data_IF_060220442137
#
_entry.id   IF_060220442137
#
_cell.length_a   1.000
_cell.length_b   1.000
_cell.length_c   1.000
_cell.angle_alpha   90.00
_cell.angle_beta   90.00
_cell.angle_gamma   90.00
#
_symmetry.space_group_name_H-M   'P 1'
#
loop_
_entity.id
_entity.type
_entity.pdbx_description
1 polymer ?
#
# COMPACT_ATOMS: atom_id res chain seq x y z
N UNK A 1 -35.49 -3.92 4.60
CA UNK A 1 -34.27 -4.12 5.24
C UNK A 1 -33.37 -5.60 5.19
N UNK A 2 -32.31 -4.68 4.32
CA UNK A 2 -30.94 -5.89 3.93
C UNK A 2 -30.38 -6.56 5.14
N UNK A 3 -30.43 -7.26 5.14
CA UNK A 3 -29.41 -8.26 6.22
C UNK A 3 -28.38 -7.92 6.15
N UNK A 4 -27.68 -6.90 7.28
CA UNK A 4 -26.69 -6.39 7.41
C UNK A 4 -25.87 -7.37 8.25
N UNK A 5 -25.44 -8.75 7.19
CA UNK A 5 -24.47 -9.59 7.66
C UNK A 5 -23.12 -8.62 8.01
N UNK A 6 -23.20 -9.16 9.83
CA UNK A 6 -22.01 -8.68 10.15
C UNK A 6 -20.18 -9.25 9.60
N UNK A 7 -19.83 -8.51 9.24
CA UNK A 7 -18.72 -9.02 8.26
C UNK A 7 -17.77 -8.41 8.91
N UNK A 8 -16.90 -9.58 9.33
CA UNK A 8 -16.12 -9.35 10.13
C UNK A 8 -14.73 -9.10 9.07
N UNK A 9 -13.60 -8.27 9.51
CA UNK A 9 -12.45 -8.27 8.19
C UNK A 9 -11.52 -9.69 8.28
N UNK A 10 -10.91 -10.07 7.44
CA UNK A 10 -10.11 -11.34 7.32
C UNK A 10 -8.97 -11.05 6.63
N UNK A 11 -7.80 -10.54 6.37
CA UNK A 11 -6.65 -10.28 6.05
C UNK A 11 -5.61 -11.87 5.80
N UNK A 12 -5.53 -12.45 4.07
CA UNK A 12 -5.13 -13.20 4.06
C UNK A 12 -3.78 -13.67 3.16
N UNK A 13 -2.82 -12.57 3.43
CA UNK A 13 -1.65 -12.24 3.37
C UNK A 13 -1.09 -11.67 4.75
N UNK A 14 0.03 -12.02 4.65
CA UNK A 14 0.90 -11.62 5.75
C UNK A 14 2.10 -10.53 5.61
N UNK A 15 2.61 -10.41 4.12
CA UNK A 15 3.58 -9.45 3.43
C UNK A 15 2.58 -9.09 2.53
N UNK A 16 3.47 -8.23 1.80
CA UNK A 16 3.38 -7.04 0.35
C UNK A 16 3.93 -8.12 -0.91
N UNK A 17 4.50 -9.11 -0.86
CA UNK A 17 4.78 -10.11 -1.65
C UNK A 17 3.54 -11.44 -2.13
N UNK A 18 2.69 -11.49 -0.63
CA UNK A 18 1.51 -11.75 -1.11
C UNK A 18 0.32 -11.46 -1.03
N UNK A 19 0.39 -10.31 -0.65
CA UNK A 19 -0.55 -8.99 -1.29
C UNK A 19 -1.01 -8.57 -2.66
N UNK A 20 0.66 -9.01 -3.48
CA UNK A 20 0.78 -8.57 -4.52
C UNK A 20 0.04 -9.83 -5.52
N UNK A 21 0.81 -10.75 -4.81
CA UNK A 21 0.07 -12.17 -5.63
C UNK A 21 -1.31 -12.65 -5.72
N UNK A 22 -1.94 -11.91 -4.67
CA UNK A 22 -3.26 -11.59 -4.33
C UNK A 22 -4.19 -10.53 -5.43
N UNK A 23 -3.36 -9.47 -5.77
CA UNK A 23 -4.08 -8.47 -6.50
C UNK A 23 -3.47 -8.57 -7.99
N UNK A 24 -2.68 -9.45 -8.76
CA UNK A 24 -2.10 -10.38 -9.44
C UNK A 24 -3.57 -11.45 -9.98
N UNK A 25 -4.18 -12.14 -9.06
CA UNK A 25 -4.80 -13.28 -9.27
C UNK A 25 -6.17 -12.36 -9.63
N UNK A 26 -6.38 -11.54 -9.24
CA UNK A 26 -7.80 -9.97 -9.28
C UNK A 26 -7.55 -9.59 -11.08
N UNK A 27 -6.14 -9.24 -11.56
CA UNK A 27 -6.17 -8.89 -12.75
C UNK A 27 -5.88 -7.48 -12.32
N UNK A 28 -5.10 -6.78 -11.51
CA UNK A 28 -5.70 -5.71 -11.09
C UNK A 28 -3.98 -4.87 -11.13
N UNK A 29 -2.68 -5.59 -11.24
CA UNK A 29 -1.84 -6.05 -11.41
C UNK A 29 -1.06 -5.25 -12.51
N UNK A 30 -0.48 -4.26 -12.64
CA UNK A 30 0.65 -3.79 -14.30
C UNK A 30 2.05 -4.03 -13.34
N UNK A 31 2.70 -4.48 -14.63
CA UNK A 31 4.15 -3.92 -14.24
C UNK A 31 4.94 -3.37 -15.81
N UNK A 32 5.63 -2.05 -15.00
CA UNK A 32 6.09 -1.11 -15.62
C UNK A 32 7.44 -1.14 -15.77
N UNK A 33 8.36 -1.95 -16.68
CA UNK A 33 10.22 -1.34 -16.61
C UNK A 33 10.57 -0.44 -17.17
N UNK A 34 11.43 -0.12 -16.69
CA UNK A 34 12.39 0.80 -16.83
C UNK A 34 11.90 2.52 -17.24
N UNK A 35 11.19 2.59 -16.44
CA UNK A 35 10.91 3.90 -15.96
C UNK A 35 11.42 4.67 -14.99
N UNK A 36 11.84 5.67 -15.51
CA UNK A 36 12.80 6.67 -14.53
C UNK A 36 12.12 7.53 -13.06
N UNK A 37 12.48 7.55 -12.09
CA UNK A 37 11.93 7.99 -10.92
C UNK A 37 12.44 9.66 -11.27
N UNK A 38 13.15 10.62 -12.09
CA UNK A 38 12.61 11.63 -12.13
C UNK A 38 11.48 12.18 -12.86
N UNK A 39 11.20 11.08 -13.32
CA UNK A 39 9.64 11.86 -14.52
C UNK A 39 8.97 10.90 -14.91
N UNK A 40 9.19 9.97 -15.66
CA UNK A 40 8.26 8.64 -15.63
C UNK A 40 7.04 8.61 -14.51
N UNK A 41 7.58 8.16 -13.37
CA UNK A 41 7.21 7.81 -12.30
C UNK A 41 6.00 8.27 -11.89
N UNK A 42 6.62 9.53 -11.63
CA UNK A 42 5.96 10.72 -11.09
C UNK A 42 4.07 11.10 -12.42
N UNK A 43 4.89 11.11 -13.39
CA UNK A 43 3.91 11.32 -14.64
C UNK A 43 3.10 10.50 -14.45
N UNK A 44 3.40 9.58 -14.53
CA UNK A 44 2.18 7.77 -14.42
C UNK A 44 1.65 7.78 -13.26
N UNK A 45 2.04 8.02 -12.36
CA UNK A 45 1.53 8.47 -10.57
C UNK A 45 0.26 9.44 -10.85
N UNK A 46 0.36 10.64 -11.49
CA UNK A 46 -0.51 11.47 -11.73
C UNK A 46 -2.09 10.87 -12.40
N UNK A 47 -1.53 10.57 -13.55
CA UNK A 47 -2.35 9.84 -14.26
C UNK A 47 -3.52 8.50 -13.84
N UNK A 48 -2.11 7.94 -13.24
CA UNK A 48 -3.02 6.21 -12.61
C UNK A 48 -3.72 6.84 -11.74
N UNK A 49 -3.48 7.79 -10.46
CA UNK A 49 -4.67 8.60 -9.47
C UNK A 49 -5.79 9.47 -9.81
N UNK A 50 -5.74 9.58 -11.02
CA UNK A 50 -6.88 10.50 -11.36
C UNK A 50 -8.27 9.29 -12.31
N UNK A 51 -7.51 8.41 -12.85
CA UNK A 51 -8.46 7.25 -13.44
C UNK A 51 -8.94 6.91 -12.00
N UNK A 52 -10.62 7.07 -12.53
CA UNK A 52 -11.18 6.09 -12.12
C UNK A 52 -10.95 4.57 -12.17
N UNK A 53 -10.87 3.53 -10.97
CA UNK A 53 -10.16 2.65 -10.73
C UNK A 53 -9.07 2.00 -11.16
N UNK A 54 -8.67 2.74 -11.28
CA UNK A 54 -6.86 2.80 -12.23
C UNK A 54 -6.05 1.75 -11.14
N UNK A 55 -5.10 0.68 -12.04
CA UNK A 55 -4.64 -0.20 -12.09
C UNK A 55 -3.34 0.06 -10.99
N UNK A 56 -3.56 -1.05 -10.30
CA UNK A 56 -2.02 -1.02 -9.18
C UNK A 56 -1.17 -1.18 -10.40
N UNK A 57 0.30 -0.67 -9.78
CA UNK A 57 0.64 -0.53 -10.82
C UNK A 57 2.50 -1.12 -10.30
N UNK A 58 2.74 -1.76 -10.62
CA UNK A 58 4.56 -2.16 -9.94
C UNK A 58 5.63 -1.58 -11.09
N UNK A 59 6.48 -0.64 -10.67
CA UNK A 59 7.55 -0.09 -11.76
C UNK A 59 8.82 -0.92 -10.76
N UNK A 60 9.35 -1.79 -11.93
CA UNK A 60 10.80 -2.53 -11.91
C UNK A 60 11.69 -2.30 -13.10
N UNK A 61 12.92 -2.39 -12.60
CA UNK A 61 13.73 -1.81 -13.48
C UNK A 61 14.31 -0.97 -13.31
N UNK A 62 14.06 0.36 -12.35
CA UNK A 62 13.97 1.74 -12.55
C UNK A 62 15.85 1.85 -12.68
N UNK A 63 15.84 2.57 -13.60
CA UNK A 63 17.29 3.30 -14.19
C UNK A 63 17.65 4.52 -13.30
N UNK A 64 19.12 4.04 -12.60
CA UNK A 64 20.12 4.35 -11.39
C UNK A 64 19.62 3.80 -10.16
N UNK A 65 18.68 3.06 -10.12
CA UNK A 65 18.55 2.09 -9.16
C UNK A 65 19.17 0.63 -8.59
N UNK A 66 19.42 0.12 -7.73
CA UNK A 66 19.89 -1.16 -7.58
C UNK A 66 18.67 -2.51 -7.93
N UNK A 67 19.23 -3.43 -8.35
CA UNK A 67 18.18 -4.51 -8.97
C UNK A 67 17.39 -4.72 -7.92
N UNK A 68 16.47 -4.90 -8.18
CA UNK A 68 15.35 -5.49 -7.33
C UNK A 68 14.34 -4.35 -6.13
N UNK A 69 15.16 -3.14 -6.28
CA UNK A 69 14.06 -1.99 -6.41
C UNK A 69 12.81 -1.60 -7.19
N UNK A 70 11.45 -1.70 -6.70
CA UNK A 70 10.40 -1.32 -7.07
C UNK A 70 10.05 -0.01 -6.18
N UNK A 71 8.82 0.35 -7.81
CA UNK A 71 8.00 1.44 -6.33
C UNK A 71 6.55 0.72 -6.88
N UNK A 72 5.63 0.21 -5.82
CA UNK A 72 4.23 -0.25 -5.44
C UNK A 72 3.10 1.09 -5.74
N UNK A 73 2.11 1.64 -6.53
CA UNK A 73 1.42 2.34 -6.83
C UNK A 73 0.15 2.11 -6.63
N UNK A 74 -0.71 2.94 -5.99
CA UNK A 74 -2.27 2.66 -6.32
C UNK A 74 -2.82 1.44 -5.39
N UNK A 75 -2.58 0.96 -4.19
CA UNK A 75 -2.77 -0.10 -3.95
C UNK A 75 -4.49 -0.17 -3.22
N UNK A 76 -4.94 1.26 -2.82
CA UNK A 76 -6.06 1.40 -1.97
C UNK A 76 -6.93 1.65 -3.45
N UNK A 77 -7.08 1.07 -4.80
CA UNK A 77 -8.28 1.28 -5.20
C UNK A 77 -9.17 0.01 -5.95
N UNK A 78 -10.18 0.09 -6.31
CA UNK A 78 -11.04 -1.04 -6.67
C UNK A 78 -11.35 -2.04 -5.97
N UNK A 79 -11.45 -3.42 -6.23
CA UNK A 79 -11.22 -4.66 -5.14
C UNK A 79 -9.93 -4.37 -4.45
N UNK A 80 -8.88 -3.97 -5.05
CA UNK A 80 -7.70 -4.01 -3.93
C UNK A 80 -8.07 -3.36 -3.03
N UNK A 81 -8.68 -2.45 -2.92
CA UNK A 81 -9.46 -1.82 -1.51
C UNK A 81 -9.70 -2.72 -0.29
N UNK A 82 -10.65 -3.06 -0.93
CA UNK A 82 -11.49 -4.14 0.04
C UNK A 82 -10.78 -5.23 0.48
N UNK A 83 -9.75 -5.89 -0.27
CA UNK A 83 -8.87 -7.40 -0.35
C UNK A 83 -7.78 -6.26 1.17
N UNK A 84 -7.18 -5.12 0.93
CA UNK A 84 -6.36 -4.32 1.57
C UNK A 84 -6.62 -4.82 3.14
N UNK A 85 -8.16 -4.33 2.94
CA UNK A 85 -8.92 -4.44 4.36
C UNK A 85 -9.67 -5.65 5.33
N UNK A 86 -9.31 -6.45 4.70
CA UNK A 86 -9.50 -8.03 4.60
C UNK A 86 -11.35 -8.08 4.43
N UNK A 87 -11.91 -7.09 3.58
CA UNK A 87 -13.13 -6.98 3.26
C UNK A 87 -13.26 -7.79 1.92
N UNK A 88 -14.51 -8.33 1.84
CA UNK A 88 -15.49 -8.84 0.60
C UNK A 88 -14.82 -7.85 -0.48
N UNK A 89 -14.37 -8.43 -1.78
CA UNK A 89 -14.16 -7.94 -3.03
C UNK A 89 -15.39 -7.15 -3.75
N UNK A 90 -16.57 -7.55 -3.89
CA UNK A 90 -17.77 -7.24 -4.34
C UNK A 90 -18.62 -5.94 -3.43
N UNK A 91 -17.84 -5.09 -2.20
CA UNK A 91 -18.23 -4.46 -1.49
C UNK A 91 -17.86 -3.37 -1.87
N UNK A 92 -19.30 -2.29 -2.62
CA UNK A 92 -19.11 -0.86 -2.89
C UNK A 92 -18.18 0.06 -1.45
N UNK A 93 -18.02 0.99 -2.04
CA UNK A 93 -17.18 2.00 -1.39
C UNK A 93 -18.09 2.56 -0.12
N UNK A 94 -19.37 2.56 -0.04
CA UNK A 94 -20.16 2.82 1.00
C UNK A 94 -20.08 1.41 1.85
N UNK A 95 -20.73 0.64 1.72
CA UNK A 95 -21.07 -0.79 2.19
C UNK A 95 -19.48 -1.14 2.90
N UNK A 96 -18.55 -0.43 1.77
CA UNK A 96 -16.83 -1.17 2.90
C UNK A 96 -16.68 0.10 4.14
N UNK A 97 -17.55 1.26 3.85
CA UNK A 97 -17.32 2.44 4.79
C UNK A 97 -17.79 1.84 6.27
N UNK A 98 -19.16 1.01 5.72
CA UNK A 98 -19.96 1.20 6.76
C UNK A 98 -19.54 -0.31 7.58
N UNK A 99 -19.10 -1.18 6.81
CA UNK A 99 -18.39 -2.78 7.55
C UNK A 99 -17.21 -2.48 8.53
N UNK A 100 -16.10 -1.23 7.74
CA UNK A 100 -15.43 -0.71 8.38
C UNK A 100 -15.44 -0.16 9.43
N UNK A 101 -16.65 0.53 9.95
CA UNK A 101 -17.19 1.44 10.80
C UNK A 101 -17.38 0.50 12.28
N UNK A 102 -18.69 -0.70 11.52
CA UNK A 102 -19.19 -1.96 12.59
C UNK A 102 -18.12 -2.16 13.13
N UNK A 103 -16.84 -2.89 12.24
CA UNK A 103 -15.54 -3.75 13.34
C UNK A 103 -14.48 -3.02 13.88
N UNK A 104 -14.59 -1.45 13.32
CA UNK A 104 -13.92 -0.75 14.57
C UNK A 104 -14.76 -0.83 15.62
N UNK A 105 -15.86 0.08 15.63
CA UNK A 105 -16.81 0.01 16.94
C UNK A 105 -17.13 -1.43 17.75
N UNK A 106 -17.05 -2.47 17.07
CA UNK A 106 -17.22 -3.39 17.78
C UNK A 106 -15.92 -4.33 18.94
N UNK A 107 -15.75 -3.44 19.57
CA UNK A 107 -14.35 -3.34 20.50
C UNK A 107 -12.94 -4.69 19.87
N UNK A 108 -12.34 -3.48 18.99
CA UNK A 108 -11.39 -4.38 18.69
C UNK A 108 -10.21 -4.97 19.91
N UNK A 109 -9.89 -5.97 19.62
CA UNK A 109 -8.70 -6.59 20.72
C UNK A 109 -7.41 -6.04 20.35
N UNK A 110 -7.42 -4.81 21.10
CA UNK A 110 -5.94 -4.38 20.87
C UNK A 110 -4.61 -5.10 21.11
N UNK A 111 -3.76 -5.18 20.13
CA UNK A 111 -2.50 -6.27 20.60
C UNK A 111 -1.74 -5.80 20.98
N UNK A 112 -1.34 -5.45 22.18
CA UNK A 112 -0.19 -5.16 23.11
C UNK A 112 1.15 -5.20 21.91
N UNK A 113 1.66 -4.08 21.52
CA UNK A 113 3.32 -4.06 20.70
C UNK A 113 4.52 -4.22 21.90
N UNK A 114 5.25 -5.26 21.22
CA UNK A 114 6.03 -6.03 21.59
C UNK A 114 7.17 -4.65 21.59
N UNK A 115 8.62 -4.19 22.53
CA UNK A 115 9.61 -3.91 22.74
C UNK A 115 10.35 -4.50 22.35
N UNK A 116 11.26 -4.12 20.81
CA UNK A 116 12.61 -5.06 20.81
C UNK A 116 13.90 -4.01 20.44
N UNK A 117 15.04 -4.35 20.64
CA UNK A 117 15.93 -4.19 21.04
C UNK A 117 17.21 -3.68 19.72
N UNK A 118 16.17 -4.93 18.73
CA UNK A 118 16.78 -5.43 17.48
C UNK A 118 16.48 -5.94 16.49
N UNK A 119 16.44 -5.87 14.93
CA UNK A 119 15.32 -6.43 14.42
C UNK A 119 16.29 -5.69 12.61
N UNK A 120 15.11 -6.42 11.73
CA UNK A 120 16.15 -6.19 10.32
C UNK A 120 16.06 -4.37 9.91
N UNK A 121 15.09 -3.86 10.67
CA UNK A 121 15.41 -2.73 10.36
C UNK A 121 16.51 -1.42 10.98
N UNK A 122 17.21 -2.44 11.78
CA UNK A 122 18.51 -2.28 12.17
C UNK A 122 19.43 -2.54 11.59
N UNK A 123 19.69 -3.39 10.06
CA UNK A 123 20.36 -3.77 9.40
C UNK A 123 21.58 -2.66 8.54
N UNK A 124 20.44 -1.85 8.06
CA UNK A 124 21.78 -0.53 7.58
C UNK A 124 20.98 0.45 8.08
N UNK A 125 21.80 1.00 9.54
CA UNK A 125 21.68 2.70 9.75
C UNK A 125 22.56 3.80 9.45
N UNK A 126 21.90 4.79 8.61
CA UNK A 126 22.65 5.81 8.03
C UNK A 126 22.40 6.64 9.33
N UNK A 127 23.25 7.39 9.59
CA UNK A 127 23.67 8.70 10.57
C UNK A 127 24.16 9.59 9.64
N UNK A 128 24.06 11.31 10.28
CA UNK A 128 24.75 12.30 9.79
C UNK A 128 24.74 12.94 8.36
N UNK A 129 25.67 12.84 7.86
CA UNK A 129 25.48 13.08 6.73
C UNK A 129 25.27 12.33 5.42
N UNK A 130 24.84 11.18 5.91
CA UNK A 130 24.86 9.86 5.32
C UNK A 130 23.11 9.60 5.42
N UNK A 131 22.68 10.51 6.19
CA UNK A 131 20.89 10.68 6.66
C UNK A 131 20.40 11.30 4.70
N UNK A 132 19.51 10.88 4.81
CA UNK A 132 18.92 11.69 3.83
C UNK A 132 17.63 12.57 4.12
N UNK A 133 17.45 12.09 5.92
CA UNK A 133 16.27 13.24 6.07
C UNK A 133 16.89 14.57 6.70
N UNK A 134 18.07 14.69 6.77
CA UNK A 134 18.63 16.22 6.70
C UNK A 134 18.29 17.29 5.64
N UNK A 135 17.99 16.79 4.44
CA UNK A 135 17.15 17.15 3.21
C UNK A 135 15.63 17.89 3.31
N UNK A 136 15.04 16.89 3.70
CA UNK A 136 13.31 16.96 4.06
C UNK A 136 13.21 18.17 4.99
N UNK A 137 14.01 18.41 5.88
CA UNK A 137 14.18 19.73 7.41
C UNK A 137 14.73 20.86 6.72
N UNK A 138 15.18 21.21 5.18
CA UNK A 138 15.70 22.30 4.86
C UNK A 138 14.11 23.03 3.34
N UNK A 139 13.67 21.98 3.31
CA UNK A 139 12.71 22.55 2.11
C UNK A 139 11.89 22.79 2.42
N UNK A 140 11.20 22.39 3.71
CA UNK A 140 9.79 23.17 4.37
C UNK A 140 9.90 24.21 4.72
N UNK A 141 10.92 25.44 4.30
CA UNK A 141 10.62 26.52 4.97
C UNK A 141 10.38 27.57 4.12
N UNK A 142 8.97 27.91 3.62
CA UNK A 142 8.21 28.89 2.69
C UNK A 142 7.67 29.70 3.93
#
# INVERSE_FOLDING_TARGET
MTNRSNIAPHIDYEDLREWLNHAERLGEVKVVRGATWQEDIGLAAEAILRAENGPCVVFDDVPGCPKGFRVLLNMFAGKRRNMTFGFPDHLTKWELSDAYREAYLADPKLIKHEIVEDGPVFENVLMGDRSEERRVGKECRL
#
